data_IF_366696222484
#
_entry.id   IF_366696222484
#
_cell.length_a   1.000
_cell.length_b   1.000
_cell.length_c   1.000
_cell.angle_alpha   90.00
_cell.angle_beta   90.00
_cell.angle_gamma   90.00
#
_symmetry.space_group_name_H-M   'P 1'
#
loop_
_entity.id
_entity.type
_entity.pdbx_description
1 polymer ?
#
# COMPACT_ATOMS: atom_id res chain seq x y z
N UNK A 1 -27.67 -1.72 4.79
CA UNK A 1 -26.83 -1.87 5.82
C UNK A 1 -25.86 -3.13 5.16
N UNK A 2 -24.70 -2.30 5.83
CA UNK A 2 -23.75 -3.07 4.77
C UNK A 2 -23.17 -4.55 5.28
N UNK A 3 -23.56 -5.70 4.61
CA UNK A 3 -23.06 -6.77 4.61
C UNK A 3 -21.59 -7.06 5.03
N UNK A 4 -20.99 -6.89 6.01
CA UNK A 4 -19.49 -7.06 5.69
C UNK A 4 -18.84 -7.78 5.00
N UNK A 5 -17.58 -7.98 4.81
CA UNK A 5 -16.89 -8.89 3.44
C UNK A 5 -17.05 -10.19 3.77
N UNK A 6 -17.69 -10.56 2.55
CA UNK A 6 -18.09 -11.63 2.48
C UNK A 6 -17.17 -12.92 2.45
N UNK A 7 -17.31 -14.18 2.88
CA UNK A 7 -16.36 -15.20 2.53
C UNK A 7 -16.41 -15.15 1.08
N UNK A 8 -15.04 -16.13 1.30
CA UNK A 8 -14.84 -16.66 -0.13
C UNK A 8 -16.09 -17.56 -1.01
N UNK A 9 -16.17 -17.37 -2.01
CA UNK A 9 -17.49 -18.07 -2.90
C UNK A 9 -17.54 -19.60 -3.21
N UNK A 10 -15.97 -20.14 -2.87
CA UNK A 10 -15.46 -21.34 -2.42
C UNK A 10 -14.11 -21.89 -2.15
N UNK A 11 -13.81 -22.16 -0.95
CA UNK A 11 -12.84 -22.25 -0.31
C UNK A 11 -12.26 -23.41 -0.46
N UNK A 12 -11.81 -23.47 -1.80
CA UNK A 12 -11.09 -24.71 -2.29
C UNK A 12 -9.31 -24.13 -2.14
N UNK A 13 -9.02 -23.18 -2.00
CA UNK A 13 -7.66 -22.65 -1.66
C UNK A 13 -6.86 -22.55 -3.01
N UNK A 14 -7.70 -21.99 -4.01
CA UNK A 14 -6.90 -22.45 -5.56
C UNK A 14 -7.38 -21.33 -6.39
N UNK A 15 -7.76 -19.92 -5.82
CA UNK A 15 -8.10 -18.35 -6.40
C UNK A 15 -7.66 -17.75 -5.89
N UNK A 16 -7.59 -16.38 -6.04
CA UNK A 16 -8.04 -15.23 -5.82
C UNK A 16 -9.08 -14.68 -6.15
N UNK A 17 -9.95 -13.94 -5.49
CA UNK A 17 -11.24 -13.45 -5.66
C UNK A 17 -11.52 -12.41 -5.28
N UNK A 18 -11.80 -11.30 -6.52
CA UNK A 18 -12.57 -9.80 -6.31
C UNK A 18 -13.54 -9.71 -6.46
N UNK A 19 -13.80 -8.81 -5.29
CA UNK A 19 -15.54 -8.70 -4.77
C UNK A 19 -15.65 -6.99 -5.58
N UNK A 20 -16.43 -7.00 -6.93
CA UNK A 20 -16.47 -5.49 -7.06
C UNK A 20 -18.05 -5.28 -6.77
N UNK A 21 -18.77 -4.43 -6.00
CA UNK A 21 -19.62 -3.38 -5.37
C UNK A 21 -20.47 -3.63 -6.19
N UNK A 22 -21.55 -3.96 -6.74
CA UNK A 22 -22.44 -3.79 -7.68
C UNK A 22 -23.30 -2.62 -8.39
N UNK A 23 -22.89 -1.54 -7.19
CA UNK A 23 -23.70 -0.35 -6.94
C UNK A 23 -22.23 0.71 -8.23
N UNK A 24 -21.28 0.13 -8.16
CA UNK A 24 -19.90 0.70 -9.47
C UNK A 24 -20.97 0.91 -10.68
N UNK A 25 -21.03 2.19 -11.07
CA UNK A 25 -22.16 2.46 -12.28
C UNK A 25 -22.04 1.62 -13.64
N UNK A 26 -22.62 0.86 -14.58
CA UNK A 26 -22.78 0.96 -15.44
C UNK A 26 -22.41 1.65 -16.72
N UNK A 27 -21.41 1.57 -17.64
CA UNK A 27 -20.75 0.79 -18.17
C UNK A 27 -19.69 0.62 -17.88
N UNK A 28 -18.95 0.92 -16.42
CA UNK A 28 -17.90 0.86 -15.98
C UNK A 28 -17.03 -0.58 -16.40
N UNK A 29 -16.26 -0.33 -17.20
CA UNK A 29 -15.17 -1.40 -17.31
C UNK A 29 -14.20 -1.17 -16.35
N UNK A 30 -13.56 -2.18 -15.73
CA UNK A 30 -12.52 -2.61 -14.78
C UNK A 30 -11.23 -3.41 -15.42
N UNK A 31 -10.38 -2.77 -15.52
CA UNK A 31 -9.21 -3.84 -16.21
C UNK A 31 -8.07 -3.83 -14.55
N UNK A 32 -7.50 -4.98 -14.10
CA UNK A 32 -6.70 -5.12 -13.19
C UNK A 32 -5.49 -5.82 -14.04
N UNK A 33 -4.56 -5.05 -13.41
CA UNK A 33 -2.88 -5.49 -13.91
C UNK A 33 -2.08 -5.92 -12.83
N UNK A 34 -1.89 -7.07 -13.10
CA UNK A 34 -0.76 -7.68 -12.24
C UNK A 34 0.66 -7.18 -13.00
N UNK A 35 1.48 -6.60 -11.77
CA UNK A 35 2.85 -6.48 -12.48
C UNK A 35 3.65 -7.31 -10.65
N UNK A 36 4.73 -7.38 -11.35
CA UNK A 36 5.84 -8.24 -10.68
C UNK A 36 7.25 -8.00 -11.01
N UNK A 37 8.21 -7.92 -9.80
CA UNK A 37 9.31 -7.44 -10.71
C UNK A 37 10.36 -8.46 -10.40
N UNK A 38 10.09 -9.81 -9.84
CA UNK A 38 10.49 -10.75 -10.28
C UNK A 38 9.65 -11.78 -9.89
N UNK A 39 8.89 -12.66 -11.16
CA UNK A 39 7.91 -13.55 -11.16
C UNK A 39 8.31 -14.92 -11.12
N UNK A 40 8.80 -16.21 -10.76
CA UNK A 40 8.96 -17.52 -11.87
C UNK A 40 7.40 -18.61 -11.96
N UNK A 41 6.76 -18.33 -12.67
CA UNK A 41 5.50 -19.31 -13.45
C UNK A 41 6.42 -20.13 -14.15
N UNK A 42 6.31 -21.14 -13.37
CA UNK A 42 6.65 -22.70 -14.06
C UNK A 42 5.56 -23.66 -14.39
N UNK A 43 4.52 -23.59 -15.16
CA UNK A 43 3.56 -24.22 -15.69
C UNK A 43 3.80 -24.62 -16.55
N UNK A 44 4.26 -26.10 -16.51
CA UNK A 44 2.82 -26.99 -18.19
C UNK A 44 1.73 -27.11 -18.25
N UNK A 45 0.87 -26.77 -17.17
CA UNK A 45 -0.84 -26.36 -18.19
C UNK A 45 -1.38 -25.58 -18.43
N UNK A 46 -0.41 -24.25 -18.36
CA UNK A 46 -0.72 -23.32 -19.49
C UNK A 46 -0.22 -23.69 -21.10
N UNK A 47 -1.30 -24.53 -21.22
CA UNK A 47 -0.66 -25.10 -23.05
C UNK A 47 -1.74 -24.94 -24.02
N UNK A 48 -2.92 -23.88 -22.95
CA UNK A 48 -4.45 -23.97 -24.10
C UNK A 48 -4.23 -22.07 -24.15
N UNK A 49 -3.67 -21.59 -23.60
CA UNK A 49 -3.97 -19.86 -23.89
C UNK A 49 -3.04 -19.78 -25.32
N UNK A 50 -3.97 -18.94 -26.32
CA UNK A 50 -2.97 -18.47 -27.39
C UNK A 50 -2.48 -17.40 -27.33
N UNK A 51 -1.07 -17.57 -27.55
CA UNK A 51 -0.18 -16.27 -27.23
C UNK A 51 -0.04 -16.08 -29.07
N UNK A 52 -0.09 -14.54 -29.28
CA UNK A 52 -0.61 -14.28 -30.96
C UNK A 52 0.48 -13.28 -30.88
N UNK A 53 2.13 -13.31 -31.32
CA UNK A 53 2.93 -13.10 -31.45
C UNK A 53 2.55 -12.04 -32.81
N UNK A 54 3.66 -10.24 -32.30
CA UNK A 54 3.60 -9.59 -33.99
C UNK A 54 4.42 -8.06 -33.08
N UNK A 55 5.05 -7.93 -33.61
CA UNK A 55 6.10 -6.35 -33.20
C UNK A 55 5.36 -5.22 -34.08
N UNK A 56 6.13 -4.02 -33.57
CA UNK A 56 6.10 -2.46 -34.13
C UNK A 56 5.52 -1.31 -33.61
N UNK A 57 6.15 -0.28 -33.02
CA UNK A 57 6.19 0.76 -32.82
C UNK A 57 4.73 1.69 -32.05
N UNK A 58 4.71 2.09 -31.37
CA UNK A 58 3.82 2.87 -31.25
C UNK A 58 2.34 2.27 -30.06
N UNK A 59 2.39 1.64 -28.90
CA UNK A 59 1.19 1.02 -28.23
C UNK A 59 -0.17 1.94 -28.26
N UNK A 60 -1.11 1.98 -29.42
CA UNK A 60 -2.53 2.62 -29.35
C UNK A 60 -3.58 1.19 -29.68
N UNK A 61 -3.33 0.42 -29.92
CA UNK A 61 -4.34 -0.80 -29.86
C UNK A 61 -4.22 -1.58 -28.84
N UNK A 62 -4.76 -1.69 -27.58
CA UNK A 62 -4.85 -2.52 -26.31
C UNK A 62 -6.07 -3.92 -26.62
N UNK A 63 -5.92 -4.69 -27.80
CA UNK A 63 -7.27 -5.73 -28.04
C UNK A 63 -6.03 -7.17 -27.91
N UNK A 64 -4.46 -6.83 -28.23
CA UNK A 64 -3.68 -7.94 -27.94
C UNK A 64 -2.34 -7.71 -27.41
N UNK A 65 -2.05 -7.76 -25.77
CA UNK A 65 -0.45 -7.92 -25.29
C UNK A 65 0.30 -9.39 -25.37
N UNK A 66 1.37 -8.94 -26.61
CA UNK A 66 2.15 -10.07 -26.15
C UNK A 66 3.37 -9.79 -25.47
N UNK A 67 3.82 -10.24 -24.29
CA UNK A 67 5.16 -10.46 -23.61
C UNK A 67 5.86 -11.34 -24.62
N UNK A 68 7.03 -10.94 -25.25
CA UNK A 68 7.95 -12.30 -25.50
C UNK A 68 9.38 -12.33 -24.29
N UNK A 69 8.91 -13.63 -23.57
CA UNK A 69 10.19 -13.35 -22.45
C UNK A 69 11.24 -14.48 -23.63
N UNK A 70 12.41 -14.00 -23.95
CA UNK A 70 13.57 -15.02 -24.15
C UNK A 70 14.40 -14.02 -23.35
N UNK A 71 15.74 -15.05 -22.84
CA UNK A 71 16.30 -15.63 -22.21
C UNK A 71 16.61 -17.02 -21.45
N UNK A 72 17.38 -18.12 -21.54
CA UNK A 72 17.46 -19.69 -20.74
C UNK A 72 18.88 -19.45 -20.72
N UNK A 73 19.58 -18.45 -21.40
CA UNK A 73 21.06 -18.64 -21.87
C UNK A 73 22.22 -18.01 -21.25
N UNK A 74 21.92 -16.62 -20.52
CA UNK A 74 23.36 -15.49 -19.97
C UNK A 74 23.73 -15.26 -18.86
N UNK A 75 22.80 -16.10 -17.94
CA UNK A 75 23.48 -16.22 -16.22
C UNK A 75 22.73 -14.65 -16.18
N UNK A 76 22.12 -14.15 -16.49
CA UNK A 76 21.93 -13.20 -15.74
C UNK A 76 20.82 -13.02 -14.23
N UNK A 77 21.42 -12.49 -13.26
CA UNK A 77 20.79 -12.12 -11.61
C UNK A 77 19.57 -11.69 -11.69
N UNK A 78 18.86 -11.48 -13.29
CA UNK A 78 17.42 -10.09 -12.76
C UNK A 78 16.48 -11.60 -13.02
N UNK A 79 15.32 -11.81 -12.33
CA UNK A 79 14.36 -12.98 -12.74
C UNK A 79 13.38 -12.45 -13.79
N UNK A 80 12.96 -13.26 -14.78
CA UNK A 80 11.80 -12.79 -15.15
C UNK A 80 10.52 -11.96 -14.74
N UNK A 81 10.56 -10.44 -15.34
CA UNK A 81 9.18 -9.61 -15.01
C UNK A 81 8.13 -9.82 -15.76
N UNK A 82 6.92 -10.09 -15.16
CA UNK A 82 5.22 -10.45 -15.54
C UNK A 82 4.53 -9.09 -15.34
N UNK A 83 3.86 -9.52 -16.54
CA UNK A 83 2.35 -8.74 -16.47
C UNK A 83 1.48 -9.38 -17.06
N UNK A 84 -0.03 -9.11 -16.23
CA UNK A 84 -0.94 -10.36 -17.15
C UNK A 84 -2.19 -9.17 -16.59
N UNK A 85 -2.96 -8.69 -17.59
CA UNK A 85 -4.20 -7.54 -17.96
C UNK A 85 -5.38 -8.34 -17.63
N UNK A 86 -6.67 -8.49 -17.02
CA UNK A 86 -7.79 -8.82 -17.30
C UNK A 86 -8.68 -7.28 -17.74
N UNK A 87 -9.52 -7.56 -18.60
CA UNK A 87 -10.23 -6.57 -19.31
C UNK A 87 -12.01 -7.13 -18.88
N UNK A 88 -12.20 -6.75 -18.58
CA UNK A 88 -13.75 -6.96 -18.04
C UNK A 88 -14.74 -6.21 -17.81
N UNK A 89 -16.08 -6.23 -19.00
CA UNK A 89 -17.10 -5.25 -18.36
C UNK A 89 -18.00 -5.77 -17.28
N UNK A 90 -18.07 -4.74 -16.38
CA UNK A 90 -18.92 -4.91 -14.95
C UNK A 90 -20.24 -5.92 -15.25
N UNK A 91 -21.00 -5.57 -16.54
CA UNK A 91 -22.58 -6.26 -16.86
C UNK A 91 -21.95 -8.10 -17.51
N UNK A 92 -20.36 -8.46 -17.46
CA UNK A 92 -20.83 -9.74 -17.91
C UNK A 92 -20.17 -10.72 -16.73
N UNK A 93 -19.77 -9.89 -15.56
CA UNK A 93 -19.53 -10.70 -14.57
C UNK A 93 -20.68 -10.97 -13.60
N UNK A 94 -20.32 -12.48 -13.29
CA UNK A 94 -21.65 -13.14 -12.78
C UNK A 94 -21.55 -12.46 -11.09
N UNK A 95 -23.15 -12.43 -10.32
CA UNK A 95 -23.36 -12.06 -9.27
C UNK A 95 -23.12 -12.97 -7.93
N UNK A 96 -22.58 -12.51 -7.01
CA UNK A 96 -22.64 -13.47 -5.98
C UNK A 96 -24.22 -13.63 -5.30
N UNK A 97 -24.51 -14.83 -4.49
CA UNK A 97 -25.47 -15.12 -3.84
C UNK A 97 -26.42 -13.77 -3.20
N UNK A 98 -26.01 -12.40 -2.88
CA UNK A 98 -26.76 -11.72 -2.57
C UNK A 98 -26.99 -10.31 -3.48
N UNK A 99 -26.22 -10.63 -4.94
CA UNK A 99 -26.70 -9.58 -5.63
C UNK A 99 -25.88 -8.33 -5.14
N UNK A 100 -24.75 -8.18 -4.45
CA UNK A 100 -24.57 -6.76 -3.74
C UNK A 100 -22.98 -6.86 -4.63
N UNK A 101 -22.42 -7.96 -5.03
CA UNK A 101 -21.07 -7.79 -5.50
C UNK A 101 -20.95 -8.66 -6.94
N UNK A 102 -20.62 -8.08 -7.62
CA UNK A 102 -19.72 -8.86 -8.98
C UNK A 102 -18.87 -9.66 -8.99
N UNK A 103 -18.80 -11.01 -9.28
CA UNK A 103 -17.24 -11.83 -8.89
C UNK A 103 -16.67 -11.91 -9.75
N UNK A 104 -15.00 -11.80 -9.65
CA UNK A 104 -14.19 -12.04 -10.88
C UNK A 104 -13.41 -13.02 -10.24
N UNK A 105 -12.67 -14.07 -10.62
CA UNK A 105 -12.23 -15.16 -10.00
C UNK A 105 -10.95 -15.52 -10.93
N UNK A 106 -9.88 -15.32 -10.15
CA UNK A 106 -8.61 -15.02 -11.03
C UNK A 106 -7.97 -16.35 -10.77
N UNK A 107 -7.42 -17.89 -11.37
CA UNK A 107 -6.50 -18.70 -10.97
C UNK A 107 -5.61 -18.05 -10.16
N UNK A 108 -5.68 -18.58 -8.92
CA UNK A 108 -4.17 -18.24 -7.80
C UNK A 108 -3.78 -19.69 -7.32
N UNK A 109 -2.69 -19.78 -7.51
CA UNK A 109 -1.80 -20.68 -7.23
C UNK A 109 -2.56 -22.32 -6.99
N UNK A 110 -2.33 -23.07 -7.74
CA UNK A 110 -2.67 -24.12 -7.64
C UNK A 110 -1.81 -24.97 -6.06
N UNK A 111 -2.31 -25.38 -5.04
CA UNK A 111 -1.58 -25.47 -4.15
C UNK A 111 -0.98 -27.32 -4.44
N UNK A 112 -1.85 -27.73 -5.37
CA UNK A 112 -1.16 -29.10 -5.79
C UNK A 112 -0.31 -29.17 -6.83
N UNK A 113 -0.01 -28.34 -6.91
CA UNK A 113 1.04 -27.68 -8.37
C UNK A 113 2.26 -26.66 -7.80
N UNK A 114 3.46 -26.61 -7.40
CA UNK A 114 4.20 -25.60 -6.23
C UNK A 114 4.91 -24.50 -7.88
N UNK A 115 4.71 -25.36 -9.32
CA UNK A 115 5.12 -24.62 -10.36
C UNK A 115 4.19 -23.59 -11.22
N UNK A 116 2.94 -23.12 -10.27
CA UNK A 116 2.01 -22.31 -10.84
C UNK A 116 2.21 -21.71 -9.59
N UNK A 117 3.09 -21.00 -9.32
CA UNK A 117 3.18 -19.87 -7.40
C UNK A 117 3.53 -18.88 -8.08
N UNK A 118 2.66 -18.11 -7.52
CA UNK A 118 3.48 -16.23 -7.82
C UNK A 118 4.24 -16.61 -6.33
N UNK A 119 5.67 -16.85 -7.04
CA UNK A 119 7.03 -16.04 -5.92
C UNK A 119 7.46 -14.96 -6.63
N UNK A 120 7.40 -13.81 -5.69
CA UNK A 120 7.63 -12.17 -6.04
C UNK A 120 6.62 -11.50 -5.45
N UNK A 121 7.36 -10.14 -5.41
CA UNK A 121 7.22 -8.68 -4.99
C UNK A 121 6.74 -8.30 -5.99
N UNK A 122 5.28 -7.29 -6.12
CA UNK A 122 4.47 -7.05 -7.32
C UNK A 122 3.47 -6.06 -7.14
N UNK A 123 2.66 -5.56 -7.69
CA UNK A 123 1.49 -4.97 -7.40
C UNK A 123 -0.09 -5.77 -8.16
N UNK A 124 -0.75 -5.52 -7.75
CA UNK A 124 -2.51 -5.50 -8.23
C UNK A 124 -2.54 -3.53 -8.43
N UNK A 125 -2.57 -3.35 -9.73
CA UNK A 125 -3.35 -2.34 -10.13
C UNK A 125 -4.79 -2.67 -10.52
N UNK A 126 -5.66 -1.49 -10.07
CA UNK A 126 -7.42 -1.77 -10.47
C UNK A 126 -7.15 -0.19 -11.07
N UNK A 127 -8.17 -0.36 -12.31
CA UNK A 127 -8.67 0.82 -12.38
C UNK A 127 -10.06 0.95 -13.17
N UNK A 128 -10.76 1.90 -12.95
CA UNK A 128 -12.28 2.02 -13.73
C UNK A 128 -12.04 2.73 -15.12
N UNK A 129 -13.44 2.49 -16.17
CA UNK A 129 -13.43 3.26 -17.27
C UNK A 129 -12.26 3.45 -18.48
N UNK A 130 -10.92 3.28 -18.02
CA UNK A 130 -9.83 4.28 -18.77
C UNK A 130 -8.81 2.76 -18.11
N UNK A 131 -7.91 2.40 -19.07
CA UNK A 131 -6.61 1.71 -18.69
C UNK A 131 -6.11 2.21 -18.59
N UNK A 132 -4.79 1.91 -17.05
CA UNK A 132 -3.49 2.59 -16.66
C UNK A 132 -2.50 2.63 -18.03
N UNK A 133 -2.08 3.56 -18.14
CA UNK A 133 -0.69 3.87 -18.04
C UNK A 133 0.32 3.31 -17.79
N UNK A 134 1.23 2.37 -18.03
CA UNK A 134 2.38 2.06 -16.97
C UNK A 134 3.64 2.42 -18.01
N UNK A 135 4.37 3.15 -17.48
CA UNK A 135 5.91 3.42 -17.96
C UNK A 135 7.39 2.41 -17.63
N UNK A 136 7.57 1.74 -18.83
CA UNK A 136 8.80 0.53 -18.70
C UNK A 136 10.00 1.25 -18.72
N UNK A 137 10.64 1.04 -17.72
CA UNK A 137 11.66 2.56 -17.51
C UNK A 137 13.34 1.01 -17.53
N UNK A 138 14.07 1.42 -17.94
CA UNK A 138 15.60 0.67 -17.80
C UNK A 138 15.89 0.95 -16.59
N UNK A 139 16.54 -0.54 -15.91
CA UNK A 139 16.81 -0.71 -14.92
C UNK A 139 18.53 -0.99 -14.77
N UNK A 140 19.24 -1.12 -13.70
CA UNK A 140 20.72 -1.46 -14.02
C UNK A 140 20.74 -3.07 -14.16
N UNK A 141 20.06 -3.89 -13.79
CA UNK A 141 19.93 -4.87 -14.61
C UNK A 141 18.17 -5.71 -15.07
N UNK A 142 18.26 -4.65 -15.85
CA UNK A 142 16.85 -5.44 -16.36
C UNK A 142 15.62 -3.85 -17.00
N UNK A 143 14.58 -3.85 -16.72
CA UNK A 143 13.58 -3.10 -16.90
C UNK A 143 13.29 -2.79 -15.95
N UNK A 144 11.97 -2.02 -15.35
CA UNK A 144 11.25 -1.56 -14.53
C UNK A 144 9.82 -0.85 -14.80
N UNK A 145 8.71 -1.58 -13.84
CA UNK A 145 7.55 -1.08 -14.22
C UNK A 145 7.46 0.11 -13.31
N UNK A 146 7.25 1.78 -13.61
CA UNK A 146 6.30 2.34 -13.21
C UNK A 146 5.03 2.22 -12.67
N UNK A 147 4.54 1.92 -12.08
CA UNK A 147 2.99 2.52 -11.64
C UNK A 147 2.74 3.83 -12.56
N UNK A 148 1.23 3.87 -13.07
CA UNK A 148 0.96 5.71 -13.45
C UNK A 148 1.35 5.81 -12.33
N UNK A 149 1.57 7.59 -13.14
CA UNK A 149 1.74 8.88 -12.62
C UNK A 149 0.23 9.20 -11.71
N UNK A 150 0.36 9.39 -10.30
CA UNK A 150 -0.54 9.20 -9.93
C UNK A 150 -0.96 11.50 -9.71
N UNK A 151 -0.25 12.09 -10.05
CA UNK A 151 -0.02 13.59 -10.53
C UNK A 151 -1.44 13.63 -12.21
N UNK A 152 -2.03 14.83 -11.71
CA UNK A 152 -3.12 14.88 -12.31
C UNK A 152 -2.63 15.01 -13.84
N UNK A 153 -1.22 15.49 -14.32
CA UNK A 153 0.01 15.86 -15.00
C UNK A 153 0.43 14.69 -15.90
N UNK A 154 0.40 13.57 -14.99
CA UNK A 154 1.24 12.21 -15.62
C UNK A 154 0.28 11.49 -16.31
N UNK A 155 0.67 10.57 -16.72
CA UNK A 155 -0.01 9.39 -17.88
C UNK A 155 -0.75 8.51 -16.98
N UNK A 156 -1.41 8.94 -15.43
CA UNK A 156 -2.05 7.87 -15.07
C UNK A 156 -3.20 9.13 -14.29
N UNK A 157 -2.89 10.81 -14.66
CA UNK A 157 -3.33 11.44 -13.93
C UNK A 157 -5.52 11.67 -14.11
N UNK A 158 -5.57 11.31 -15.31
CA UNK A 158 -7.57 11.38 -15.58
C UNK A 158 -8.18 10.20 -15.48
N UNK A 159 -6.76 8.97 -14.84
CA UNK A 159 -7.38 7.79 -14.81
C UNK A 159 -7.96 7.48 -13.64
N UNK A 160 -9.52 7.14 -13.04
CA UNK A 160 -9.82 6.59 -11.60
C UNK A 160 -8.90 4.77 -11.14
N UNK A 161 -7.89 4.91 -10.56
CA UNK A 161 -7.53 4.00 -10.21
C UNK A 161 -6.59 3.63 -9.06
N UNK A 162 -6.28 2.84 -8.42
CA UNK A 162 -5.79 2.58 -6.71
C UNK A 162 -5.17 0.96 -7.25
N UNK A 163 -4.41 0.64 -6.08
CA UNK A 163 -3.46 -0.94 -6.32
C UNK A 163 -2.96 -1.01 -4.83
N UNK A 164 -3.05 -2.62 -4.82
CA UNK A 164 -2.68 -2.99 -3.63
C UNK A 164 -1.07 -3.96 -3.92
N UNK A 165 -0.54 -3.82 -3.11
CA UNK A 165 0.73 -4.65 -2.78
C UNK A 165 0.90 -5.92 -2.72
N UNK A 166 2.01 -6.71 -3.24
CA UNK A 166 1.51 -8.43 -2.83
C UNK A 166 3.53 -8.69 -3.24
N UNK A 167 3.78 -9.21 -2.09
CA UNK A 167 4.67 -9.97 -1.91
C UNK A 167 4.70 -11.33 -1.53
N UNK A 168 4.55 -12.24 -2.46
CA UNK A 168 3.82 -14.03 -1.94
C UNK A 168 5.44 -14.75 -1.87
N UNK A 169 6.08 -15.31 -1.41
CA UNK A 169 6.92 -16.11 -1.58
C UNK A 169 6.88 -17.79 -1.56
N UNK A 170 7.18 -18.19 -2.39
CA UNK A 170 7.11 -19.75 -1.95
C UNK A 170 8.39 -20.11 -1.70
N UNK A 171 7.29 -21.30 -0.28
CA UNK A 171 8.28 -21.59 0.96
C UNK A 171 9.09 -23.14 0.30
N UNK A 172 10.56 -23.41 0.99
CA UNK A 172 10.88 -24.57 0.71
C UNK A 172 9.58 -26.13 0.67
N UNK A 173 9.92 -27.13 -0.19
CA UNK A 173 9.47 -27.83 -0.25
C UNK A 173 8.15 -28.38 0.24
N UNK A 174 6.76 -28.26 0.32
CA UNK A 174 5.69 -28.95 0.91
C UNK A 174 5.41 -28.07 1.96
N UNK A 175 5.57 -26.41 2.05
CA UNK A 175 4.37 -25.23 2.78
C UNK A 175 3.98 -24.78 1.47
N UNK A 176 2.86 -24.16 1.93
CA UNK A 176 2.03 -23.62 1.54
C UNK A 176 2.40 -22.05 1.68
N UNK A 177 2.18 -21.80 -0.25
CA UNK A 177 2.71 -20.46 -0.38
C UNK A 177 2.37 -19.14 0.74
N UNK A 178 3.18 -18.33 1.13
CA UNK A 178 3.31 -17.11 2.13
C UNK A 178 2.76 -15.72 1.12
N UNK A 179 1.91 -14.95 1.30
CA UNK A 179 1.66 -13.82 0.81
C UNK A 179 1.21 -12.38 1.51
N UNK A 180 2.34 -11.76 1.85
CA UNK A 180 2.20 -10.67 2.38
C UNK A 180 1.22 -9.62 1.35
N UNK A 181 0.49 -8.98 1.74
CA UNK A 181 -0.53 -8.17 1.06
C UNK A 181 -1.21 -6.89 1.89
N UNK A 182 -0.84 -5.75 1.39
CA UNK A 182 -1.68 -4.78 2.05
C UNK A 182 -2.48 -3.69 1.03
N UNK A 183 -3.26 -3.08 1.35
CA UNK A 183 -3.50 -1.59 0.84
C UNK A 183 -2.79 -0.74 1.21
N UNK A 184 -2.57 0.75 0.71
CA UNK A 184 -1.49 1.29 0.75
C UNK A 184 -2.47 2.81 0.47
N UNK A 185 -2.64 3.73 1.14
CA UNK A 185 -2.14 5.48 1.01
C UNK A 185 -1.37 6.35 1.30
N UNK A 186 0.15 5.43 1.27
CA UNK A 186 1.16 6.23 1.21
C UNK A 186 1.49 7.38 0.57
N UNK A 187 1.19 6.68 -1.09
CA UNK A 187 0.99 7.61 -2.31
C UNK A 187 -0.34 8.63 -2.29
N UNK A 188 -1.32 7.90 -2.35
CA UNK A 188 -3.25 8.57 -2.30
C UNK A 188 -3.80 7.44 -2.01
N UNK A 189 -5.15 7.93 -2.29
CA UNK A 189 -6.23 7.40 -1.96
C UNK A 189 -6.87 8.02 -2.65
N UNK A 190 -7.59 6.43 -3.54
CA UNK A 190 -8.41 6.95 -5.05
C UNK A 190 -10.32 5.87 -4.74
N UNK A 191 -9.66 4.75 -4.28
CA UNK A 191 -10.87 3.43 -4.89
C UNK A 191 -10.77 2.80 -3.15
N UNK A 192 -12.05 2.58 -2.31
CA UNK A 192 -12.38 1.65 -1.16
C UNK A 192 -12.44 0.92 -1.58
N UNK A 193 -11.02 -0.10 -1.00
CA UNK A 193 -10.81 -1.36 -1.13
C UNK A 193 -10.39 -1.74 0.31
N UNK A 194 -10.88 -3.12 0.33
CA UNK A 194 -10.91 -3.80 1.48
C UNK A 194 -10.12 -4.91 1.58
N UNK A 195 -9.47 -5.89 2.02
CA UNK A 195 -9.23 -7.17 2.01
C UNK A 195 -9.62 -7.87 3.21
N UNK A 196 -9.68 -9.29 2.61
CA UNK A 196 -10.14 -10.77 3.55
C UNK A 196 -9.20 -11.94 3.24
N UNK A 197 -8.14 -12.30 4.11
CA UNK A 197 -7.70 -13.59 3.45
C UNK A 197 -7.41 -14.75 4.47
N UNK A 198 -7.32 -15.88 4.22
CA UNK A 198 -7.49 -16.89 4.91
C UNK A 198 -5.99 -17.17 5.32
N UNK A 199 -5.89 -17.78 6.25
CA UNK A 199 -4.51 -17.75 6.71
C UNK A 199 -4.56 -19.12 6.90
N UNK A 200 -3.18 -19.78 7.03
CA UNK A 200 -2.98 -21.21 7.61
C UNK A 200 -3.63 -21.83 8.56
N UNK A 201 -3.82 -21.32 9.30
CA UNK A 201 -4.87 -21.92 10.51
C UNK A 201 -6.29 -22.08 10.22
N UNK A 202 -6.47 -21.77 8.95
CA UNK A 202 -8.03 -21.70 8.57
C UNK A 202 -8.62 -20.41 8.87
N UNK A 203 -8.21 -19.44 9.56
CA UNK A 203 -9.42 -17.95 10.48
C UNK A 203 -8.62 -17.25 8.75
N UNK A 204 -9.53 -15.85 9.09
CA UNK A 204 -9.72 -14.68 8.19
C UNK A 204 -8.89 -13.73 9.29
N UNK A 205 -7.95 -12.67 8.36
CA UNK A 205 -7.57 -11.40 8.87
C UNK A 205 -8.26 -10.54 7.44
N UNK A 206 -8.64 -9.75 8.03
CA UNK A 206 -9.45 -8.59 7.40
C UNK A 206 -9.11 -7.21 7.33
N UNK A 207 -8.76 -6.56 6.42
CA UNK A 207 -8.08 -5.02 6.33
C UNK A 207 -8.89 -3.85 5.49
N UNK A 208 -8.29 -2.81 5.62
CA UNK A 208 -8.55 -1.95 4.68
C UNK A 208 -9.53 -1.03 4.80
N UNK A 209 -10.36 -0.30 4.01
CA UNK A 209 -11.50 0.77 4.18
C UNK A 209 -12.70 -0.01 4.85
N UNK A 210 -12.89 0.62 5.95
CA UNK A 210 -14.24 -0.09 6.96
C UNK A 210 -15.36 0.23 6.22
N UNK A 211 -15.80 -0.60 5.33
CA UNK A 211 -16.93 -0.87 3.96
C UNK A 211 -18.37 -0.93 4.66
N UNK A 212 -18.42 -1.25 6.29
CA UNK A 212 -19.76 -0.89 6.78
C UNK A 212 -20.74 0.44 7.38
N UNK A 213 -19.67 1.44 6.93
CA UNK A 213 -20.38 3.01 6.39
C UNK A 213 -21.30 2.77 5.22
N UNK A 214 -22.37 3.76 4.83
CA UNK A 214 -22.63 3.82 4.22
C UNK A 214 -22.15 5.21 3.42
N UNK A 215 -21.52 4.36 1.99
CA UNK A 215 -20.88 5.46 0.71
C UNK A 215 -19.40 5.85 1.88
N UNK A 216 -18.94 4.61 2.41
CA UNK A 216 -17.57 4.99 3.07
C UNK A 216 -16.27 5.73 2.56
N UNK A 217 -16.29 5.52 0.57
CA UNK A 217 -15.36 6.39 0.27
C UNK A 217 -15.67 8.16 0.28
N UNK A 218 -16.88 8.13 -0.14
CA UNK A 218 -17.56 9.77 0.30
C UNK A 218 -17.52 10.61 1.19
N UNK A 219 -17.54 9.19 2.55
CA UNK A 219 -17.57 10.19 4.05
C UNK A 219 -15.56 10.01 3.60
N UNK A 220 -14.61 9.25 3.52
CA UNK A 220 -13.49 9.29 3.87
C UNK A 220 -12.71 10.49 3.00
N UNK A 221 -13.55 10.82 1.74
CA UNK A 221 -12.73 11.91 0.91
C UNK A 221 -13.59 13.14 1.65
N UNK A 222 -14.67 13.12 2.04
CA UNK A 222 -15.94 14.58 2.42
C UNK A 222 -14.52 14.38 3.61
N UNK A 223 -14.29 14.03 4.56
CA UNK A 223 -13.19 14.24 5.99
C UNK A 223 -11.82 14.98 5.51
N UNK A 224 -11.08 14.26 4.26
CA UNK A 224 -9.98 14.70 3.97
C UNK A 224 -9.80 16.17 3.15
N UNK A 225 -11.20 16.51 2.92
CA UNK A 225 -11.61 17.95 2.58
C UNK A 225 -11.76 18.80 3.43
N UNK A 226 -12.45 18.32 4.76
CA UNK A 226 -12.34 19.36 5.78
C UNK A 226 -11.17 19.17 6.24
N UNK A 227 -10.02 18.46 6.19
CA UNK A 227 -8.68 18.74 6.58
C UNK A 227 -7.95 20.24 6.76
N UNK A 228 -7.09 20.44 7.59
CA UNK A 228 -6.41 21.63 7.68
C UNK A 228 -5.66 21.96 5.99
N UNK A 229 -5.92 23.06 5.75
CA UNK A 229 -5.64 23.32 4.04
C UNK A 229 -4.65 22.67 3.12
N UNK A 230 -3.26 22.74 3.97
CA UNK A 230 -2.46 21.86 3.61
C UNK A 230 -2.48 20.37 2.89
N UNK A 231 -3.15 20.06 3.67
CA UNK A 231 -3.94 18.55 3.34
C UNK A 231 -5.04 18.46 2.64
N UNK A 232 -5.53 19.38 2.67
CA UNK A 232 -7.08 19.51 2.03
C UNK A 232 -6.79 19.71 0.12
N UNK A 233 -5.56 20.30 0.01
CA UNK A 233 -4.88 20.33 -1.19
C UNK A 233 -4.73 19.29 -2.38
N UNK A 234 -4.54 17.83 -1.23
CA UNK A 234 -4.77 16.97 -2.10
C UNK A 234 -5.54 16.09 -2.78
N UNK A 235 -6.65 17.21 -2.67
CA UNK A 235 -8.09 16.38 -3.62
C UNK A 235 -7.47 16.68 -4.72
N UNK A 236 -8.03 15.67 -6.13
CA UNK A 236 -7.93 15.66 -7.30
C UNK A 236 -9.25 15.24 -7.99
N UNK A 237 -9.86 15.74 -9.06
CA UNK A 237 -10.79 15.53 -9.39
C UNK A 237 -10.52 15.38 -11.14
N UNK A 238 -11.30 14.97 -11.99
CA UNK A 238 -11.51 14.42 -13.69
C UNK A 238 -11.96 16.29 -13.84
N UNK A 239 -11.34 16.35 -15.43
CA UNK A 239 -12.53 17.29 -16.05
C UNK A 239 -13.92 17.69 -15.64
N UNK A 240 -15.04 16.84 -15.11
CA UNK A 240 -15.90 16.39 -15.08
C UNK A 240 -16.64 17.16 -13.68
N UNK A 241 -15.24 17.17 -13.09
CA UNK A 241 -15.67 17.82 -11.65
C UNK A 241 -15.63 16.31 -10.77
N UNK A 242 -15.57 15.06 -11.27
CA UNK A 242 -15.85 13.78 -10.68
C UNK A 242 -14.07 13.82 -9.92
N UNK A 243 -14.42 13.01 -8.41
CA UNK A 243 -13.42 12.93 -7.66
C UNK A 243 -12.25 11.29 -8.92
N UNK A 244 -11.07 11.29 -8.55
CA UNK A 244 -10.07 11.16 -8.97
C UNK A 244 -9.54 9.94 -7.95
N UNK A 245 -8.72 10.97 -6.93
CA UNK A 245 -7.68 10.54 -5.83
C UNK A 245 -7.59 11.56 -4.76
N UNK A 246 -7.66 11.25 -3.81
CA UNK A 246 -6.73 12.39 -2.66
C UNK A 246 -5.17 11.92 -2.51
N UNK A 247 -4.67 12.92 -2.87
CA UNK A 247 -2.74 12.49 -3.20
C UNK A 247 -2.58 12.78 -1.88
N UNK A 248 -1.02 11.96 -1.19
CA UNK A 248 -1.24 12.05 0.20
C UNK A 248 0.08 13.23 0.40
N UNK A 249 0.41 13.55 1.24
CA UNK A 249 0.72 14.71 1.83
C UNK A 249 2.38 14.83 0.89
N UNK A 250 2.94 13.76 0.96
CA UNK A 250 4.52 13.70 0.19
C UNK A 250 4.24 14.36 -1.25
N UNK A 251 3.26 13.72 -1.44
CA UNK A 251 3.16 14.39 -3.47
C UNK A 251 2.48 15.58 -3.14
N UNK A 252 1.62 16.31 -2.65
CA UNK A 252 1.06 16.94 -2.50
C UNK A 252 1.32 18.48 -1.81
N UNK A 253 2.15 18.22 -0.91
CA UNK A 253 2.23 19.24 0.00
C UNK A 253 3.83 20.18 -1.01
N UNK A 254 3.70 21.39 -1.00
CA UNK A 254 4.70 22.64 -1.24
C UNK A 254 5.97 21.94 -0.41
N UNK A 255 7.37 22.94 -1.45
CA UNK A 255 8.35 21.98 -0.42
C UNK A 255 8.79 23.22 0.83
N UNK A 256 7.91 24.19 1.15
CA UNK A 256 7.56 24.92 2.31
C UNK A 256 6.77 24.84 3.31
N UNK A 257 6.32 23.45 2.73
CA UNK A 257 4.91 23.03 4.26
C UNK A 257 5.69 22.92 5.48
N UNK A 258 4.72 23.39 6.30
CA UNK A 258 4.62 23.54 8.05
C UNK A 258 3.72 22.96 8.62
N UNK A 259 3.00 21.90 8.38
CA UNK A 259 2.42 21.02 8.98
C UNK A 259 2.82 20.87 10.41
N UNK A 260 3.94 19.91 10.68
CA UNK A 260 4.81 19.50 11.18
C UNK A 260 5.44 20.19 12.16
N UNK A 261 5.67 21.26 11.76
CA UNK A 261 7.60 22.22 12.30
C UNK A 261 7.17 22.63 13.82
N UNK A 262 6.21 22.73 14.65
CA UNK A 262 6.11 22.97 15.86
C UNK A 262 5.96 21.75 16.43
N UNK A 263 5.56 20.40 16.13
CA UNK A 263 5.83 19.25 16.75
C UNK A 263 7.66 18.73 16.54
N UNK A 264 8.12 19.54 15.42
CA UNK A 264 9.41 18.68 15.12
C UNK A 264 9.95 19.79 16.17
N UNK A 265 9.59 20.84 16.16
CA UNK A 265 10.84 21.94 17.11
C UNK A 265 10.49 21.76 18.60
N UNK A 266 9.63 21.52 18.78
CA UNK A 266 8.96 21.08 20.26
C UNK A 266 9.49 19.98 20.77
N UNK A 267 9.97 18.84 19.66
CA UNK A 267 10.96 17.68 20.01
C UNK A 267 12.39 17.74 20.16
N UNK A 268 12.88 18.49 18.94
CA UNK A 268 14.19 18.95 18.62
C UNK A 268 14.40 19.55 20.21
N UNK A 269 13.63 20.51 21.14
CA UNK A 269 14.03 21.44 22.03
C UNK A 269 13.54 20.88 23.06
N UNK A 270 12.68 19.67 23.57
CA UNK A 270 12.71 18.54 24.37
C UNK A 270 13.87 18.19 24.89
N UNK A 271 14.57 17.69 23.81
CA UNK A 271 15.79 16.61 23.75
C UNK A 271 17.06 17.59 24.05
N UNK A 272 16.70 18.71 24.31
CA UNK A 272 18.44 19.55 24.57
C UNK A 272 18.01 19.28 25.85
N UNK A 273 17.58 19.31 26.29
CA UNK A 273 17.63 19.00 27.94
C UNK A 273 16.93 17.38 28.61
N UNK A 274 16.50 16.61 27.81
CA UNK A 274 16.18 15.55 28.00
C UNK A 274 16.43 14.51 27.29
N UNK A 275 16.74 13.22 27.62
CA UNK A 275 17.23 11.93 26.87
C UNK A 275 16.12 11.47 25.88
N UNK A 276 16.31 11.56 24.59
CA UNK A 276 15.66 10.55 23.33
C UNK A 276 16.00 9.33 23.88
N UNK A 277 14.82 8.28 24.77
CA UNK A 277 15.59 6.85 25.09
C UNK A 277 14.23 6.12 24.36
N UNK A 278 14.52 5.23 23.39
CA UNK A 278 13.88 3.89 23.40
C UNK A 278 14.21 2.52 22.88
N UNK A 279 13.98 1.66 22.49
CA UNK A 279 13.87 0.49 22.41
C UNK A 279 13.22 -0.25 21.31
N UNK A 280 14.15 -0.78 20.41
CA UNK A 280 13.28 -1.51 19.01
C UNK A 280 13.89 -2.92 19.29
N UNK A 281 13.52 -4.03 19.45
CA UNK A 281 13.53 -5.12 19.97
C UNK A 281 14.49 -5.20 21.40
N UNK A 282 15.55 -5.65 21.10
CA UNK A 282 16.50 -5.62 22.17
C UNK A 282 17.56 -4.81 22.47
N UNK A 283 17.51 -3.41 21.25
CA UNK A 283 18.43 -2.73 20.90
C UNK A 283 17.80 -1.45 21.58
N UNK A 284 18.67 -0.50 22.79
CA UNK A 284 18.08 0.22 23.16
C UNK A 284 18.81 1.64 22.36
N UNK A 285 18.17 2.79 22.36
CA UNK A 285 18.65 3.36 21.37
C UNK A 285 18.88 5.09 22.61
N UNK A 286 20.04 5.74 22.34
CA UNK A 286 19.34 6.96 23.52
C UNK A 286 20.27 8.04 22.90
N UNK A 287 19.96 9.74 22.39
CA UNK A 287 20.23 10.41 22.02
C UNK A 287 20.20 11.89 22.67
N UNK A 288 20.53 12.62 22.82
CA UNK A 288 20.36 14.31 23.05
C UNK A 288 20.37 15.38 21.71
N UNK A 289 19.62 16.59 21.87
CA UNK A 289 19.59 17.65 20.79
C UNK A 289 20.88 18.16 21.04
N UNK A 290 21.72 18.43 20.23
CA UNK A 290 23.07 19.04 19.91
C UNK A 290 23.61 19.67 18.76
N UNK A 291 23.38 21.44 18.96
CA UNK A 291 24.06 22.03 18.09
C UNK A 291 22.10 21.61 16.91
N UNK A 292 21.21 21.68 16.88
CA UNK A 292 20.01 21.25 16.10
C UNK A 292 19.72 19.86 15.74
N UNK A 293 20.71 18.94 16.39
CA UNK A 293 20.60 17.53 15.75
C UNK A 293 20.51 16.69 17.01
N UNK A 294 19.80 15.42 16.59
CA UNK A 294 20.17 14.43 17.52
C UNK A 294 21.22 13.70 17.71
N UNK A 295 22.03 13.84 18.39
CA UNK A 295 23.57 12.98 18.84
C UNK A 295 22.92 11.65 19.61
N UNK A 296 23.09 10.43 18.46
CA UNK A 296 22.72 9.19 19.22
C UNK A 296 24.23 8.93 19.82
N UNK A 297 24.47 7.95 21.31
CA UNK A 297 25.61 7.76 21.66
C UNK A 297 25.07 5.44 21.69
N UNK A 298 23.70 5.46 21.49
CA UNK A 298 23.61 4.35 21.52
C UNK A 298 22.62 3.61 20.69
N UNK A 299 22.66 2.36 19.90
CA UNK A 299 23.81 1.70 20.03
C UNK A 299 24.94 2.15 19.60
N UNK A 300 25.04 2.86 18.77
CA UNK A 300 26.19 3.60 18.37
C UNK A 300 26.26 5.25 18.30
N UNK A 301 27.55 5.68 17.67
CA UNK A 301 27.48 7.20 17.57
C UNK A 301 27.05 7.59 15.83
N UNK A 302 26.08 7.80 15.75
CA UNK A 302 25.47 8.73 14.95
C UNK A 302 24.86 10.06 14.82
N UNK A 303 24.14 10.95 13.96
CA UNK A 303 23.14 11.84 14.12
C UNK A 303 22.16 12.05 13.18
N UNK A 304 20.99 12.20 13.49
CA UNK A 304 19.61 12.99 12.86
C UNK A 304 19.91 14.24 12.90
N UNK A 305 19.73 14.86 11.80
CA UNK A 305 19.49 16.52 11.77
C UNK A 305 17.75 16.56 12.13
N UNK A 306 17.80 17.75 12.19
CA UNK A 306 16.58 18.11 12.12
C UNK A 306 15.56 18.40 10.89
N UNK A 307 14.80 17.43 10.89
CA UNK A 307 14.29 17.45 9.38
C UNK A 307 13.05 18.54 9.11
N UNK A 308 12.87 18.95 7.84
CA UNK A 308 11.83 19.67 7.52
C UNK A 308 10.08 19.30 7.93
N UNK A 309 8.63 19.65 7.59
CA UNK A 309 7.49 19.19 7.76
C UNK A 309 7.88 18.20 6.85
N UNK A 310 7.97 18.55 5.25
CA UNK A 310 7.91 17.73 4.28
C UNK A 310 9.01 16.57 4.32
N UNK A 311 9.85 16.45 4.61
CA UNK A 311 10.93 15.55 5.25
C UNK A 311 10.55 14.27 6.30
N UNK A 312 9.63 15.14 7.11
CA UNK A 312 9.55 14.30 8.48
C UNK A 312 7.94 12.90 7.40
N UNK A 313 7.14 13.95 6.49
CA UNK A 313 5.93 12.96 6.10
C UNK A 313 6.73 12.10 5.07
N UNK A 314 7.42 12.23 3.86
CA UNK A 314 7.78 11.26 3.28
C UNK A 314 9.22 10.68 3.71
N UNK A 315 9.29 10.78 5.06
CA UNK A 315 10.28 10.21 5.62
C UNK A 315 12.14 9.96 4.65
N UNK A 316 12.08 11.18 4.33
CA UNK A 316 13.35 11.61 3.21
C UNK A 316 14.28 12.88 4.02
N UNK A 317 15.28 12.66 3.50
CA UNK A 317 16.62 13.94 4.04
C UNK A 317 16.97 13.02 5.25
N UNK A 318 16.91 13.76 5.93
CA UNK A 318 17.81 13.30 7.73
C UNK A 318 16.86 11.95 8.05
N UNK A 319 16.05 11.33 7.62
CA UNK A 319 14.86 10.10 7.56
C UNK A 319 15.30 9.41 6.50
N UNK A 320 15.61 9.40 5.66
CA UNK A 320 16.27 8.62 4.58
C UNK A 320 16.87 7.18 5.12
N UNK A 321 16.30 6.42 5.00
CA UNK A 321 16.39 4.60 5.04
C UNK A 321 17.34 3.91 4.42
N UNK A 322 17.25 4.75 3.64
CA UNK A 322 17.92 3.59 1.86
C UNK A 322 19.65 3.92 1.88
N UNK A 323 20.01 2.75 2.16
CA UNK A 323 21.16 2.54 2.07
C UNK A 323 21.97 2.92 3.46
N UNK A 324 21.59 3.02 4.35
CA UNK A 324 21.77 3.08 5.86
C UNK A 324 21.83 1.74 6.44
N UNK A 325 23.09 1.94 7.39
CA UNK A 325 23.17 0.31 8.21
C UNK A 325 21.76 0.37 8.88
N UNK A 326 21.28 -0.88 9.55
CA UNK A 326 20.32 -1.40 10.16
C UNK A 326 19.79 -0.49 11.08
N UNK A 327 20.49 -0.57 12.07
CA UNK A 327 20.40 0.08 13.01
C UNK A 327 19.83 1.68 12.96
N UNK A 328 20.48 2.54 12.70
CA UNK A 328 20.67 3.98 11.97
C UNK A 328 19.15 3.84 11.13
N UNK A 329 18.53 2.68 10.07
CA UNK A 329 17.49 3.02 10.12
C UNK A 329 16.06 2.57 10.96
N UNK A 330 16.09 1.96 11.80
CA UNK A 330 15.52 1.29 12.73
C UNK A 330 15.46 2.90 13.79
N UNK A 331 16.28 3.66 13.82
CA UNK A 331 16.13 4.90 14.79
C UNK A 331 15.02 6.11 13.68
N UNK A 332 15.87 6.02 12.34
CA UNK A 332 14.80 7.07 11.50
C UNK A 332 13.48 6.75 11.68
N UNK A 333 12.89 5.47 11.01
CA UNK A 333 11.56 4.97 10.95
C UNK A 333 10.98 5.27 11.87
N UNK A 334 11.55 4.80 13.51
CA UNK A 334 10.62 5.28 15.09
C UNK A 334 10.65 6.49 14.80
N UNK A 335 11.39 8.04 14.41
CA UNK A 335 11.44 9.13 14.97
C UNK A 335 9.93 9.19 13.39
N UNK A 336 10.10 8.77 12.32
CA UNK A 336 9.33 9.69 11.26
C UNK A 336 8.03 9.19 11.94
N UNK A 337 8.01 7.80 11.96
CA UNK A 337 6.63 7.43 12.70
C UNK A 337 6.12 8.43 13.77
N UNK A 338 6.90 8.94 14.92
CA UNK A 338 6.76 8.85 16.10
C UNK A 338 6.30 10.85 15.69
N UNK A 339 6.91 11.47 14.88
CA UNK A 339 6.56 12.98 14.04
C UNK A 339 5.27 12.95 13.50
N UNK A 340 5.18 11.90 12.55
CA UNK A 340 3.48 11.71 11.87
C UNK A 340 2.55 11.48 12.74
N UNK A 341 2.72 10.95 13.93
CA UNK A 341 1.70 10.62 15.05
C UNK A 341 1.50 12.23 15.97
N UNK A 342 2.89 12.75 15.89
CA UNK A 342 2.59 13.93 16.82
C UNK A 342 2.62 13.65 17.87
N UNK A 343 3.79 12.52 18.64
CA UNK A 343 3.97 12.45 20.11
C UNK A 343 5.73 12.40 20.05
N UNK A 344 6.59 12.58 19.22
CA UNK A 344 7.80 12.14 19.12
C UNK A 344 8.64 12.74 20.33
N UNK A 345 7.89 14.22 21.11
CA UNK A 345 8.20 14.13 22.56
C UNK A 345 7.88 13.52 23.81
N UNK A 346 7.94 11.79 23.34
CA UNK A 346 7.23 11.37 24.46
C UNK A 346 7.32 10.00 24.20
N UNK A 347 8.23 9.54 24.34
CA UNK A 347 8.58 7.72 23.84
C UNK A 347 7.47 6.54 24.44
N UNK A 348 7.03 7.22 25.35
CA UNK A 348 6.40 6.32 26.30
C UNK A 348 4.73 5.85 25.19
N UNK A 349 4.62 7.04 24.41
CA UNK A 349 3.92 7.05 23.63
C UNK A 349 4.03 6.31 21.96
N UNK A 350 4.96 5.89 21.81
CA UNK A 350 5.13 6.01 20.82
C UNK A 350 4.70 4.22 20.10
N UNK A 351 4.62 3.43 21.29
CA UNK A 351 4.05 2.16 20.83
C UNK A 351 2.51 2.33 20.96
N UNK A 352 1.99 3.09 21.65
CA UNK A 352 0.35 3.71 21.75
C UNK A 352 -0.16 3.62 21.01
N UNK A 353 -0.94 3.02 20.10
CA UNK A 353 -2.24 3.74 18.82
C UNK A 353 -3.14 4.78 20.16
N UNK A 354 -3.93 4.09 20.89
CA UNK A 354 -4.41 5.08 21.64
C UNK A 354 -4.20 6.71 22.04
N UNK A 355 -2.98 6.75 22.09
CA UNK A 355 -2.60 7.98 22.39
C UNK A 355 -1.72 9.06 20.66
N UNK A 356 -2.31 8.75 19.91
CA UNK A 356 -1.48 9.27 18.23
C UNK A 356 -2.44 9.83 18.45
N UNK A 357 -2.03 11.39 17.38
CA UNK A 357 -2.59 11.96 16.94
C UNK A 357 -3.68 12.84 17.81
N UNK A 358 -2.45 13.32 19.28
CA UNK A 358 -3.35 13.83 20.20
C UNK A 358 -3.84 15.48 20.14
N UNK A 359 -4.99 15.37 20.46
CA UNK A 359 -5.35 16.52 19.97
C UNK A 359 -5.06 18.24 20.42
N UNK A 360 -4.68 19.01 19.66
CA UNK A 360 -4.00 20.18 20.30
C UNK A 360 -2.72 20.29 19.45
N UNK A 361 -2.16 18.76 19.18
CA UNK A 361 -0.62 18.76 18.78
C UNK A 361 -0.55 18.22 17.60
N UNK A 362 0.30 19.32 16.42
CA UNK A 362 0.44 18.78 15.11
C UNK A 362 1.17 17.57 14.72
N UNK A 363 0.11 17.13 13.85
CA UNK A 363 0.53 15.44 13.23
C UNK A 363 -0.01 15.56 11.71
N UNK A 364 0.11 14.25 11.27
CA UNK A 364 0.21 14.20 10.16
C UNK A 364 -1.55 13.88 9.64
N UNK A 365 -2.69 14.68 9.98
CA UNK A 365 -4.02 14.91 9.93
C UNK A 365 -4.06 14.32 8.92
N UNK A 366 -3.68 13.68 7.46
CA UNK A 366 -4.19 13.05 6.34
C UNK A 366 -4.55 11.59 7.12
N UNK A 367 -3.34 11.03 7.96
CA UNK A 367 -2.79 9.82 8.02
C UNK A 367 -3.71 9.06 8.99
N UNK A 368 -4.35 10.48 10.55
CA UNK A 368 -5.47 10.59 10.96
C UNK A 368 -6.17 10.30 10.53
N UNK A 369 -6.79 10.80 9.92
CA UNK A 369 -8.66 11.06 9.00
C UNK A 369 -8.51 9.47 8.43
N UNK A 370 -7.70 8.68 7.99
CA UNK A 370 -7.78 7.37 7.66
C UNK A 370 -7.63 6.57 8.54
N UNK A 371 -6.86 6.96 9.48
CA UNK A 371 -6.92 5.77 10.37
C UNK A 371 -8.22 5.57 11.13
N UNK A 372 -9.20 6.97 11.07
CA UNK A 372 -10.58 7.17 11.63
C UNK A 372 -11.91 6.07 10.33
N UNK A 373 -11.70 6.13 9.51
CA UNK A 373 -12.12 5.38 8.83
C UNK A 373 -11.73 4.02 7.67
N UNK A 374 -10.30 3.75 8.67
CA UNK A 374 -9.78 2.60 8.41
C UNK A 374 -10.57 0.76 9.51
N UNK A 375 -10.33 -0.29 8.88
CA UNK A 375 -11.09 -1.07 10.01
C UNK A 375 -10.27 -1.30 11.12
N UNK A 376 -10.78 -1.20 12.25
CA UNK A 376 -10.22 -1.83 13.54
C UNK A 376 -9.74 -3.09 13.57
N UNK A 377 -9.00 -3.56 13.18
CA UNK A 377 -8.09 -5.36 13.23
C UNK A 377 -8.03 -5.83 14.67
N UNK A 378 -8.09 -5.02 15.72
CA UNK A 378 -8.43 -5.64 17.39
C UNK A 378 -8.35 -4.31 17.73
N UNK A 379 -9.25 -4.06 18.71
CA UNK A 379 -8.96 -2.85 19.92
C UNK A 379 -8.26 -2.25 20.40
N UNK A 380 -6.97 -3.21 20.38
CA UNK A 380 -5.97 -3.10 21.55
C UNK A 380 -4.66 -2.14 20.09
N UNK A 381 -5.12 -2.60 18.99
CA UNK A 381 -3.75 -2.45 18.44
C UNK A 381 -4.00 -1.37 16.95
N UNK A 382 -5.23 -0.39 17.35
CA UNK A 382 -5.78 0.31 16.56
C UNK A 382 -6.41 -0.27 15.18
N UNK A 383 -6.44 0.99 14.25
CA UNK A 383 -6.84 0.70 12.94
C UNK A 383 -5.78 0.34 11.83
N UNK A 384 -5.59 -0.88 11.21
CA UNK A 384 -4.75 -1.31 10.19
C UNK A 384 -4.74 0.20 8.98
N UNK A 385 -4.07 0.35 8.77
CA UNK A 385 -4.08 1.36 7.72
C UNK A 385 -2.55 1.80 7.49
N UNK A 386 -2.07 2.51 6.48
CA UNK A 386 -0.88 2.71 5.52
C UNK A 386 -0.87 4.38 5.46
N UNK A 387 -1.31 4.99 5.75
CA UNK A 387 -1.05 6.36 5.92
C UNK A 387 0.10 7.52 5.20
N UNK A 388 1.64 6.33 5.44
CA UNK A 388 2.64 6.72 5.76
C UNK A 388 3.45 6.38 5.85
N UNK A 389 5.27 6.08 4.76
CA UNK A 389 5.90 4.97 4.69
C UNK A 389 6.11 4.13 5.17
N UNK A 390 6.19 4.85 7.35
CA UNK A 390 6.50 4.16 8.45
C UNK A 390 5.47 3.75 9.26
N UNK A 391 4.13 3.86 8.91
CA UNK A 391 2.80 3.05 9.97
C UNK A 391 2.67 2.01 10.08
N UNK A 392 3.87 1.07 9.72
CA UNK A 392 4.23 -0.38 10.39
C UNK A 392 5.23 -0.12 11.37
N UNK A 393 5.37 0.90 11.71
CA UNK A 393 6.00 0.99 13.30
C UNK A 393 5.49 1.34 14.90
N UNK A 394 5.29 0.61 15.76
CA UNK A 394 6.65 -0.58 16.14
C UNK A 394 5.99 -1.79 15.53
N UNK A 395 5.65 -2.25 14.84
CA UNK A 395 4.55 -3.53 14.17
C UNK A 395 4.03 -4.46 14.83
N UNK A 396 3.78 -5.83 14.59
CA UNK A 396 3.01 -6.31 15.53
C UNK A 396 3.16 -6.76 16.85
N UNK A 397 2.57 -7.04 17.93
CA UNK A 397 0.54 -6.95 17.22
C UNK A 397 0.21 -5.63 17.72
N UNK A 398 0.96 -4.61 18.00
CA UNK A 398 0.67 -3.43 18.47
C UNK A 398 -0.26 -2.35 17.22
N UNK A 399 0.79 -2.78 16.28
CA UNK A 399 0.22 -2.26 14.97
C UNK A 399 -0.10 -3.14 13.83
N UNK A 400 -0.63 -3.63 12.82
CA UNK A 400 -1.63 -4.44 12.32
C UNK A 400 -1.60 -3.66 10.70
N UNK A 401 -0.85 -2.44 10.82
CA UNK A 401 -1.10 -1.81 9.35
C UNK A 401 -0.27 -2.48 8.08
N UNK A 402 0.81 -3.38 8.53
CA UNK A 402 0.52 -4.87 7.86
C UNK A 402 0.14 -5.73 7.93
N UNK A 403 -1.65 -6.11 7.35
CA UNK A 403 -2.09 -7.17 8.08
C UNK A 403 -1.15 -7.93 7.22
N UNK A 404 0.23 -8.51 7.09
CA UNK A 404 1.21 -9.24 6.92
C UNK A 404 0.25 -10.80 7.01
N UNK A 405 -0.56 -11.45 6.09
CA UNK A 405 -1.50 -12.41 6.03
C UNK A 405 -0.10 -13.77 5.79
N UNK A 406 0.52 -13.81 6.71
CA UNK A 406 2.02 -14.80 6.84
C UNK A 406 1.37 -15.88 6.47
N UNK A 407 0.00 -16.48 5.69
CA UNK A 407 -0.32 -17.86 5.24
C UNK A 407 -1.81 -17.36 4.12
N UNK A 408 -1.70 -16.47 3.13
CA UNK A 408 -2.25 -16.24 2.44
C UNK A 408 -2.77 -17.88 1.74
N UNK A 409 -4.09 -18.20 2.45
CA UNK A 409 -4.22 -19.45 0.55
C UNK A 409 -5.19 -18.78 0.05
N UNK A 410 -6.40 -18.50 0.00
CA UNK A 410 -6.85 -17.56 -0.38
C UNK A 410 -7.22 -16.16 -0.38
N UNK A 411 -7.89 -15.29 -0.95
CA UNK A 411 -7.82 -13.47 -0.70
C UNK A 411 -9.31 -13.55 -0.94
N UNK A 412 -10.05 -12.54 -0.95
CA UNK A 412 -10.98 -11.72 -1.25
C UNK A 412 -10.96 -10.18 -1.49
N UNK A 413 -10.96 -9.30 -2.47
CA UNK A 413 -10.65 -7.94 -2.29
C UNK A 413 -11.74 -7.35 -2.58
N UNK A 414 -12.35 -6.61 -2.19
CA UNK A 414 -13.51 -5.61 -2.14
C UNK A 414 -13.29 -4.32 -2.99
N UNK A 415 -13.91 -3.93 -3.59
CA UNK A 415 -13.77 -3.01 -4.36
C UNK A 415 -14.88 -2.14 -4.33
N UNK A 416 -15.06 -0.64 -4.02
CA UNK A 416 -16.14 0.22 -3.94
C UNK A 416 -15.82 1.58 -4.59
N UNK A 417 -16.13 2.53 -5.46
CA UNK A 417 -16.33 3.97 -5.64
C UNK A 417 -16.98 4.90 -4.78
N UNK A 418 -17.80 4.33 -3.91
CA UNK A 418 -18.53 4.90 -3.22
C UNK A 418 -18.45 4.52 -1.62
#
# INVERSE_FOLDING_TARGET
MGTGIPNPVADDGTYFQILIDSKIADPTRVHLTFTANRMSLTSPAIKDITWLTGGGATYNDWTSPQLNVVDSATGVTGGPQFSETYDVLLSDLPTDASGSYRVLKIPFLNPADSSESLAGSGHLTITLDTKAVMQINAAGSGFAFALPSPDPRGAGGNTHWDFVELNCATPASNSKSVCFCNTTNVDFFSLGIAIKGRQADGTYATFGLDLSNENPVTSLVTALQHAPSEYAAGYVANDAGAFLRFLAPDMSFPSDATALDTAIDDGFTHYETNKLEFTVGTTAYEATTVDGALKFTKPQAFTIKKPTSLEAIAATGPLDVAGQPSVIQDAQKYIAAALNRGVFADTSKWVDPSTWYPSGVQSNDYSHILHEHFMVVNPQDGSACYGFSFDDVPGPPLVTSAPAIATCTSMTLVITDQ
#
